data_IF_376342231301
#
_entry.id   IF_376342231301
#
_cell.length_a   1.000
_cell.length_b   1.000
_cell.length_c   1.000
_cell.angle_alpha   90.00
_cell.angle_beta   90.00
_cell.angle_gamma   90.00
#
_symmetry.space_group_name_H-M   'P 1'
#
loop_
_entity.id
_entity.type
_entity.pdbx_description
1 polymer ?
#
# COMPACT_ATOMS: atom_id res chain seq x y z
N UNK A 1 7.33 -8.87 -19.08
CA UNK A 1 7.10 -8.32 -19.05
C UNK A 1 8.49 -7.66 -20.55
N UNK A 2 8.10 -6.95 -21.46
CA UNK A 2 9.29 -6.16 -22.41
C UNK A 2 9.44 -4.47 -21.36
N UNK A 3 10.65 -4.59 -21.78
CA UNK A 3 11.08 -2.74 -20.88
C UNK A 3 10.06 -1.60 -21.30
N UNK A 4 9.52 -1.74 -22.60
CA UNK A 4 8.82 -0.51 -23.25
C UNK A 4 7.04 -0.75 -21.98
N UNK A 5 6.80 -2.04 -22.00
CA UNK A 5 5.82 -2.25 -21.06
C UNK A 5 5.89 -1.93 -19.46
N UNK A 6 6.80 -2.00 -18.74
CA UNK A 6 7.63 -1.75 -17.41
C UNK A 6 7.81 -0.68 -17.17
N UNK A 7 8.07 0.51 -18.18
CA UNK A 7 8.18 1.45 -18.76
C UNK A 7 6.56 2.45 -18.62
N UNK A 8 5.90 1.67 -19.41
CA UNK A 8 4.34 2.09 -19.16
C UNK A 8 4.03 2.36 -17.28
N UNK A 9 4.05 0.86 -17.28
CA UNK A 9 3.70 0.55 -15.54
C UNK A 9 4.21 1.49 -15.14
N UNK A 10 5.16 1.98 -15.04
CA UNK A 10 6.19 3.09 -14.49
C UNK A 10 4.65 4.43 -14.27
N UNK A 11 4.99 4.96 -15.76
CA UNK A 11 4.33 6.01 -16.27
C UNK A 11 3.21 5.90 -15.34
N UNK A 12 1.97 4.84 -15.25
CA UNK A 12 0.37 5.05 -15.25
C UNK A 12 0.36 4.88 -13.33
N UNK A 13 1.76 4.23 -12.95
CA UNK A 13 2.09 4.62 -11.54
C UNK A 13 1.97 5.47 -10.93
N UNK A 14 3.00 6.27 -11.60
CA UNK A 14 3.48 7.58 -11.14
C UNK A 14 1.96 8.20 -11.51
N UNK A 15 1.57 8.54 -12.70
CA UNK A 15 0.12 9.33 -13.09
C UNK A 15 -1.03 9.40 -12.05
N UNK A 16 -1.41 7.92 -11.74
CA UNK A 16 -2.36 7.95 -10.47
C UNK A 16 -1.90 7.81 -9.16
N UNK A 17 -0.62 8.34 -8.81
CA UNK A 17 -0.29 8.66 -7.20
C UNK A 17 0.46 7.85 -6.64
N UNK A 18 1.42 7.04 -7.75
CA UNK A 18 2.50 6.03 -6.67
C UNK A 18 3.60 7.49 -5.92
N UNK A 19 3.45 7.21 -4.87
CA UNK A 19 4.50 8.12 -3.96
C UNK A 19 5.59 7.70 -4.21
N UNK A 20 6.49 6.24 -4.64
CA UNK A 20 7.17 5.41 -4.55
C UNK A 20 7.13 4.20 -5.26
N UNK A 21 8.11 3.92 -6.32
CA UNK A 21 8.16 2.15 -7.04
C UNK A 21 8.92 1.70 -6.89
N UNK A 22 8.62 -0.02 -7.04
CA UNK A 22 9.76 -0.82 -6.49
C UNK A 22 10.05 -1.63 -8.38
N UNK A 23 11.12 -2.00 -8.47
CA UNK A 23 11.50 -2.92 -9.33
C UNK A 23 11.89 -4.46 -8.93
N UNK A 24 10.74 -4.85 -9.20
CA UNK A 24 10.39 -5.98 -8.72
C UNK A 24 10.99 -7.05 -9.71
N UNK A 25 11.81 -6.84 -10.47
CA UNK A 25 11.73 -7.65 -11.69
C UNK A 25 13.09 -9.10 -11.12
N UNK A 26 12.64 -9.92 -11.97
CA UNK A 26 12.97 -11.48 -11.53
C UNK A 26 14.23 -12.32 -13.21
N UNK A 27 13.94 -11.70 -13.99
CA UNK A 27 14.15 -12.27 -15.53
C UNK A 27 14.80 -11.61 -16.31
N UNK A 28 14.93 -11.54 -17.53
CA UNK A 28 15.65 -10.96 -18.61
C UNK A 28 16.60 -10.29 -18.19
N UNK A 29 17.16 -8.89 -19.03
CA UNK A 29 18.52 -8.02 -18.46
C UNK A 29 17.93 -7.32 -17.20
N UNK A 30 18.11 -7.45 -15.84
CA UNK A 30 17.34 -7.26 -14.74
C UNK A 30 18.28 -5.57 -14.96
N UNK A 31 19.54 -5.53 -14.80
CA UNK A 31 20.40 -4.34 -14.77
C UNK A 31 20.14 -3.29 -15.77
N UNK A 32 19.36 -3.72 -17.01
CA UNK A 32 19.15 -2.77 -18.04
C UNK A 32 17.39 -2.45 -17.61
N UNK A 33 16.84 -3.44 -17.39
CA UNK A 33 15.72 -3.08 -16.98
C UNK A 33 15.48 -1.81 -15.72
N UNK A 34 16.06 -2.39 -14.54
CA UNK A 34 16.32 -1.53 -13.52
C UNK A 34 16.76 -0.07 -13.74
N UNK A 35 17.85 0.14 -14.52
CA UNK A 35 18.55 1.34 -15.23
C UNK A 35 17.51 2.59 -15.67
N UNK A 36 17.16 1.27 -16.99
CA UNK A 36 15.58 2.52 -17.72
C UNK A 36 14.77 2.88 -16.28
N UNK A 37 14.05 2.06 -15.68
CA UNK A 37 13.34 2.44 -14.25
C UNK A 37 13.82 3.81 -13.34
N UNK A 38 15.02 3.68 -13.25
CA UNK A 38 15.83 4.75 -12.62
C UNK A 38 15.35 5.84 -13.50
N UNK A 39 16.07 5.66 -14.54
CA UNK A 39 16.40 6.84 -15.20
C UNK A 39 15.08 7.13 -15.86
N UNK A 40 14.29 7.26 -15.72
CA UNK A 40 12.47 7.69 -16.08
C UNK A 40 11.50 7.35 -15.03
N UNK A 41 12.14 7.58 -13.28
CA UNK A 41 11.42 7.68 -12.41
C UNK A 41 11.44 9.17 -11.52
N UNK A 42 10.39 9.76 -11.47
CA UNK A 42 10.32 11.43 -10.55
C UNK A 42 10.22 10.72 -9.23
N UNK A 43 9.99 9.75 -8.78
CA UNK A 43 9.64 8.63 -7.37
C UNK A 43 10.66 8.24 -7.05
N UNK A 44 11.01 7.51 -5.91
CA UNK A 44 11.81 7.16 -5.20
C UNK A 44 11.71 5.81 -5.99
N UNK A 45 13.01 4.98 -6.67
CA UNK A 45 12.56 3.45 -6.51
C UNK A 45 13.46 2.36 -6.15
N UNK A 46 12.76 1.75 -5.06
CA UNK A 46 12.83 0.33 -3.97
C UNK A 46 13.20 -0.88 -4.95
N UNK A 47 14.32 -1.97 -4.55
CA UNK A 47 14.44 -3.16 -5.43
C UNK A 47 14.33 -4.23 -3.66
N UNK A 48 15.01 -5.79 -4.11
CA UNK A 48 14.80 -6.51 -3.00
C UNK A 48 16.08 -7.27 -4.26
N UNK A 49 17.45 -6.84 -3.68
CA UNK A 49 19.10 -7.46 -4.09
C UNK A 49 18.91 -9.13 -4.27
N UNK A 50 18.00 -9.83 -3.62
CA UNK A 50 18.33 -11.19 -3.17
C UNK A 50 17.58 -11.65 -5.09
N UNK A 51 16.90 -11.51 -5.54
CA UNK A 51 16.00 -11.79 -6.70
C UNK A 51 16.83 -11.55 -7.40
N UNK A 52 17.55 -10.25 -7.95
CA UNK A 52 18.21 -10.57 -9.00
C UNK A 52 19.98 -11.70 -8.71
N UNK A 53 20.26 -11.47 -7.23
CA UNK A 53 21.53 -12.38 -6.73
C UNK A 53 20.87 -14.06 -7.38
N UNK A 54 20.06 -14.47 -7.10
CA UNK A 54 19.40 -15.66 -7.12
C UNK A 54 19.58 -15.89 -8.78
N UNK A 55 19.34 -15.09 -9.75
CA UNK A 55 19.74 -15.12 -11.10
C UNK A 55 20.89 -15.55 -11.70
N UNK A 56 21.86 -14.98 -10.52
CA UNK A 56 23.38 -15.41 -10.75
C UNK A 56 23.75 -16.70 -10.56
N UNK A 57 23.01 -17.95 -10.27
CA UNK A 57 23.01 -19.13 -9.82
C UNK A 57 22.23 -19.63 -10.28
N UNK A 58 22.64 -21.00 -10.37
CA UNK A 58 22.20 -22.69 -11.10
C UNK A 58 20.80 -22.97 -9.95
N UNK A 59 21.13 -22.92 -8.47
CA UNK A 59 20.52 -23.19 -7.57
C UNK A 59 20.45 -22.43 -6.17
N UNK A 60 19.36 -21.89 -5.15
CA UNK A 60 19.89 -21.15 -4.26
C UNK A 60 21.16 -21.13 -3.40
N UNK A 61 21.21 -22.97 -2.95
CA UNK A 61 22.07 -23.10 -2.53
C UNK A 61 23.57 -22.76 -2.82
N UNK A 62 23.73 -22.27 -3.96
CA UNK A 62 24.92 -22.19 -4.72
C UNK A 62 25.43 -20.45 -4.25
N UNK A 63 24.46 -20.05 -3.93
CA UNK A 63 24.86 -18.01 -3.39
C UNK A 63 25.47 -18.91 -2.58
N UNK A 64 27.09 -17.76 -1.97
CA UNK A 64 27.85 -17.39 -0.87
C UNK A 64 27.21 -16.15 -0.46
N UNK A 65 27.87 -15.98 0.80
CA UNK A 65 27.28 -14.99 1.86
C UNK A 65 27.82 -13.67 1.05
N UNK A 66 28.94 -13.37 -0.10
CA UNK A 66 29.61 -12.30 -0.58
C UNK A 66 28.72 -12.17 -1.41
N UNK A 67 27.72 -12.92 -2.57
CA UNK A 67 27.05 -12.66 -3.21
C UNK A 67 26.01 -11.65 -2.81
N UNK A 68 25.52 -12.36 -1.93
CA UNK A 68 24.46 -11.37 -1.14
C UNK A 68 24.69 -9.62 -1.19
N UNK A 69 26.00 -9.09 -0.65
CA UNK A 69 26.49 -8.46 -0.06
C UNK A 69 27.11 -7.36 -1.67
N UNK A 70 27.64 -8.17 -2.09
CA UNK A 70 28.04 -7.50 -3.44
C UNK A 70 27.17 -7.24 -4.61
N UNK A 71 25.85 -8.18 -4.49
CA UNK A 71 24.33 -7.60 -5.10
C UNK A 71 23.81 -6.22 -4.74
N UNK A 72 23.58 -6.07 -3.45
CA UNK A 72 23.26 -5.03 -2.71
C UNK A 72 24.12 -3.68 -2.76
N UNK A 73 25.41 -3.84 -3.36
CA UNK A 73 26.48 -2.69 -3.75
C UNK A 73 26.35 -2.55 -5.09
N UNK A 74 26.02 -3.60 -5.54
CA UNK A 74 25.85 -3.59 -6.83
C UNK A 74 24.09 -2.39 -7.45
N UNK A 75 23.43 -2.82 -6.94
CA UNK A 75 22.23 -1.73 -7.43
C UNK A 75 21.95 -0.53 -6.22
N UNK A 76 23.24 -0.29 -4.98
CA UNK A 76 23.06 0.87 -4.41
C UNK A 76 23.98 1.85 -5.63
N UNK A 77 25.14 1.38 -6.56
CA UNK A 77 25.78 2.07 -7.36
C UNK A 77 24.66 2.60 -8.48
N UNK A 78 24.14 1.97 -8.87
CA UNK A 78 22.87 1.80 -9.73
C UNK A 78 22.20 3.11 -9.66
N UNK A 79 22.10 3.49 -7.72
CA UNK A 79 21.00 4.77 -7.90
C UNK A 79 19.40 4.39 -7.34
N UNK A 80 19.23 3.27 -6.67
CA UNK A 80 18.12 2.55 -5.86
C UNK A 80 17.82 3.43 -5.15
N UNK A 81 16.62 4.25 -3.98
CA UNK A 81 16.68 4.84 -3.85
C UNK A 81 16.76 4.30 -1.98
N UNK A 82 16.28 2.96 -2.32
CA UNK A 82 16.36 2.05 -0.86
C UNK A 82 16.13 0.58 -1.23
N UNK A 83 16.19 -0.51 -0.82
CA UNK A 83 16.38 -1.76 -0.75
C UNK A 83 15.76 -2.53 0.42
N UNK A 84 14.69 -3.46 0.07
CA UNK A 84 14.35 -4.85 1.03
C UNK A 84 15.37 -5.53 1.39
N UNK A 85 15.95 -5.39 2.62
CA UNK A 85 16.67 -6.18 2.87
C UNK A 85 16.32 -7.21 3.96
N UNK A 86 16.05 -8.90 4.08
CA UNK A 86 15.24 -9.48 4.87
C UNK A 86 16.38 -10.13 6.11
N UNK A 87 16.96 -9.85 6.81
CA UNK A 87 18.20 -9.88 7.84
C UNK A 87 17.51 -10.14 8.65
N UNK A 88 16.09 -10.03 9.09
CA UNK A 88 15.35 -10.46 10.47
C UNK A 88 14.92 -11.96 10.50
N UNK A 89 14.92 -12.55 9.34
CA UNK A 89 14.71 -14.03 9.52
C UNK A 89 16.02 -14.75 10.04
N UNK A 90 16.30 -14.95 11.22
CA UNK A 90 17.35 -16.00 11.75
C UNK A 90 17.26 -17.25 11.34
N UNK A 91 17.94 -17.95 11.89
CA UNK A 91 18.04 -19.73 11.42
C UNK A 91 17.02 -20.46 12.21
N UNK A 92 16.95 -19.80 13.48
CA UNK A 92 16.33 -20.42 14.63
C UNK A 92 14.87 -19.92 14.41
N UNK A 93 14.16 -19.28 14.22
CA UNK A 93 12.68 -18.46 13.66
C UNK A 93 11.87 -19.50 12.66
N UNK A 94 12.77 -20.36 11.50
CA UNK A 94 12.73 -21.03 10.54
C UNK A 94 11.48 -22.30 11.05
N UNK A 95 11.73 -22.67 12.25
CA UNK A 95 11.19 -24.00 12.27
C UNK A 95 9.60 -23.33 13.16
N UNK A 96 9.89 -21.97 13.87
CA UNK A 96 8.59 -21.43 13.86
C UNK A 96 7.51 -21.24 12.77
N UNK A 97 7.93 -21.39 11.94
CA UNK A 97 6.46 -21.54 10.51
C UNK A 97 5.98 -22.72 9.77
N UNK A 98 6.60 -23.70 10.40
CA UNK A 98 6.51 -25.03 10.03
C UNK A 98 4.63 -25.31 10.31
N UNK A 99 4.37 -24.70 11.29
CA UNK A 99 2.71 -24.94 11.29
C UNK A 99 1.95 -24.29 11.07
N UNK A 100 2.20 -22.94 10.60
CA UNK A 100 1.38 -22.01 9.47
C UNK A 100 0.63 -22.68 8.33
N UNK A 101 -0.65 -22.20 8.53
CA UNK A 101 -1.48 -22.97 7.01
C UNK A 101 -0.92 -22.57 5.90
N UNK A 102 -0.14 -21.35 5.73
CA UNK A 102 0.31 -20.47 4.27
C UNK A 102 1.88 -21.02 4.62
N UNK A 103 2.92 -21.34 5.09
CA UNK A 103 4.19 -20.91 6.09
C UNK A 103 5.06 -19.81 5.68
N UNK A 104 6.01 -19.85 4.69
CA UNK A 104 6.82 -18.79 4.30
C UNK A 104 5.95 -18.21 3.31
N UNK A 105 5.70 -16.93 3.27
CA UNK A 105 5.36 -16.42 1.80
C UNK A 105 5.82 -14.82 1.04
N UNK A 106 6.85 -15.10 2.12
CA UNK A 106 7.79 -14.03 1.51
C UNK A 106 9.12 -14.30 0.66
N UNK A 107 8.67 -14.26 -0.71
CA UNK A 107 9.70 -14.97 -1.59
C UNK A 107 11.31 -14.61 -0.84
N UNK A 108 11.43 -13.71 -1.11
CA UNK A 108 13.09 -13.01 -0.04
C UNK A 108 13.12 -14.07 1.38
N UNK A 109 12.41 -14.26 1.94
CA UNK A 109 12.49 -14.81 3.23
C UNK A 109 12.42 -16.72 2.98
N UNK A 110 11.61 -16.34 1.71
CA UNK A 110 11.60 -18.49 1.59
C UNK A 110 13.41 -18.71 0.59
N UNK A 111 13.86 -17.87 0.26
CA UNK A 111 15.42 -17.94 0.03
C UNK A 111 16.30 -18.29 0.75
N UNK A 112 15.90 -17.77 1.70
CA UNK A 112 17.15 -16.93 2.74
C UNK A 112 16.93 -18.41 3.93
N UNK A 113 15.55 -18.65 3.94
CA UNK A 113 15.30 -20.10 5.06
C UNK A 113 15.58 -21.22 3.96
N UNK A 114 15.93 -21.64 2.94
CA UNK A 114 16.02 -22.57 1.66
C UNK A 114 17.61 -22.36 2.01
N UNK A 115 18.29 -21.52 1.88
CA UNK A 115 19.64 -21.40 2.31
C UNK A 115 20.78 -21.46 3.51
N UNK A 116 19.78 -21.29 4.72
CA UNK A 116 20.39 -21.33 6.06
C UNK A 116 19.71 -22.46 6.14
N UNK A 117 18.55 -23.20 5.62
CA UNK A 117 18.30 -24.61 6.36
C UNK A 117 19.47 -26.16 5.35
N UNK A 118 20.45 -25.32 4.05
CA UNK A 118 20.91 -26.18 3.24
C UNK A 118 22.11 -26.40 3.66
N UNK A 119 22.60 -24.97 4.02
CA UNK A 119 24.16 -24.71 4.86
C UNK A 119 24.15 -24.81 6.28
N UNK A 120 23.00 -24.95 7.02
CA UNK A 120 22.87 -25.12 8.23
C UNK A 120 23.54 -23.86 9.18
N UNK A 121 23.91 -22.55 8.41
CA UNK A 121 24.08 -21.64 8.58
C UNK A 121 23.17 -20.52 8.95
N UNK A 122 23.64 -19.32 10.02
CA UNK A 122 22.46 -18.07 9.91
C UNK A 122 22.80 -17.35 8.79
N UNK A 123 21.49 -16.83 8.54
CA UNK A 123 21.37 -15.41 7.59
C UNK A 123 22.50 -15.21 7.05
N UNK A 124 23.30 -14.52 6.12
CA UNK A 124 24.23 -13.59 5.92
C UNK A 124 24.39 -12.45 5.45
N UNK A 125 22.85 -11.76 5.29
CA UNK A 125 22.52 -10.41 5.37
C UNK A 125 22.44 -9.96 7.20
N UNK A 126 22.40 -10.91 8.19
CA UNK A 126 22.19 -10.70 9.26
C UNK A 126 23.62 -10.53 9.80
N UNK A 127 24.62 -12.03 9.82
CA UNK A 127 26.21 -11.77 9.95
C UNK A 127 27.03 -10.68 9.15
N UNK A 128 26.49 -10.35 7.79
CA UNK A 128 27.04 -8.95 7.31
C UNK A 128 26.49 -8.17 7.45
N UNK A 129 25.57 -7.60 8.39
CA UNK A 129 24.49 -6.44 8.67
C UNK A 129 25.26 -5.50 8.37
N UNK A 130 26.88 -5.02 9.04
CA UNK A 130 27.35 -3.87 9.55
C UNK A 130 27.87 -3.12 8.07
N UNK A 131 28.41 -4.42 6.94
CA UNK A 131 29.17 -4.24 5.91
C UNK A 131 27.82 -3.64 4.91
N UNK A 132 26.86 -4.09 5.19
CA UNK A 132 25.64 -3.42 4.40
C UNK A 132 25.38 -2.00 5.01
N UNK A 133 25.42 -2.04 6.00
CA UNK A 133 25.28 -0.38 6.59
C UNK A 133 26.20 0.60 6.38
N UNK A 134 27.52 0.05 5.72
CA UNK A 134 28.73 0.75 5.37
C UNK A 134 28.31 1.24 3.73
N UNK A 135 27.98 -0.02 3.06
CA UNK A 135 27.30 0.68 1.94
C UNK A 135 26.32 1.08 1.45
N UNK A 136 25.29 1.57 2.76
CA UNK A 136 24.00 2.13 2.52
C UNK A 136 24.76 3.84 3.12
N UNK A 137 25.54 3.60 3.76
CA UNK A 137 26.02 5.22 4.64
C UNK A 137 27.16 5.51 3.49
N UNK A 138 27.22 4.81 2.28
CA UNK A 138 28.06 5.51 1.13
C UNK A 138 27.06 6.20 0.46
N UNK A 139 26.26 5.33 0.32
CA UNK A 139 25.32 5.39 -1.11
C UNK A 139 24.21 6.36 -1.14
N UNK A 140 23.89 6.52 0.22
CA UNK A 140 22.92 7.18 0.91
C UNK A 140 21.11 6.85 0.48
N UNK A 141 21.73 5.20 0.60
CA UNK A 141 20.36 4.11 0.39
C UNK A 141 19.55 4.10 1.87
N UNK A 142 18.20 4.19 1.68
CA UNK A 142 17.46 3.95 2.63
C UNK A 142 17.02 2.07 2.85
N UNK A 143 17.39 1.66 4.32
CA UNK A 143 16.62 0.27 4.56
C UNK A 143 15.58 0.33 4.31
N UNK A 144 14.90 -0.65 3.94
CA UNK A 144 13.73 -1.05 3.95
C UNK A 144 13.63 -2.43 4.55
N UNK A 145 13.71 -2.51 5.80
CA UNK A 145 13.65 -4.32 6.80
C UNK A 145 12.70 -5.10 6.33
N UNK A 146 12.75 -5.81 5.67
CA UNK A 146 11.64 -6.98 5.17
C UNK A 146 11.11 -7.63 6.12
N UNK A 147 10.06 -8.00 5.84
CA UNK A 147 9.11 -8.55 6.66
C UNK A 147 9.08 -10.57 6.19
N UNK A 148 10.16 -11.10 6.12
CA UNK A 148 10.09 -12.48 5.78
C UNK A 148 9.11 -13.39 6.09
N UNK A 149 9.03 -13.09 7.51
CA UNK A 149 7.76 -13.82 8.34
C UNK A 149 6.43 -13.16 8.33
N UNK A 150 6.24 -12.67 7.80
CA UNK A 150 4.92 -12.27 7.71
C UNK A 150 3.76 -12.98 7.44
N UNK A 151 2.61 -13.19 8.06
CA UNK A 151 1.58 -14.03 7.45
C UNK A 151 0.84 -13.78 6.22
N UNK A 152 0.47 -14.88 5.19
CA UNK A 152 0.62 -15.19 4.22
C UNK A 152 -1.39 -15.57 3.98
N UNK A 153 -1.85 -15.90 5.42
CA UNK A 153 -3.39 -16.09 5.36
C UNK A 153 -3.70 -15.44 7.31
N UNK A 154 -5.11 -15.49 7.40
CA UNK A 154 -5.85 -14.64 8.47
C UNK A 154 -5.42 -15.21 9.46
N UNK A 155 -4.84 -16.83 9.27
CA UNK A 155 -4.94 -17.75 10.72
C UNK A 155 -3.10 -17.73 11.00
N UNK A 156 -2.89 -17.27 10.16
CA UNK A 156 -0.94 -17.18 10.58
C UNK A 156 -0.79 -15.73 11.08
N UNK A 157 -1.54 -15.06 11.26
CA UNK A 157 -1.84 -13.48 12.16
C UNK A 157 -1.08 -13.44 12.97
N UNK A 158 -0.20 -12.16 13.59
CA UNK A 158 0.47 -12.26 14.90
C UNK A 158 0.70 -13.45 15.73
N UNK A 159 1.29 -14.53 14.70
CA UNK A 159 2.31 -15.88 15.84
C UNK A 159 3.39 -15.34 15.96
N UNK A 160 3.79 -16.51 16.65
CA UNK A 160 5.52 -15.98 17.46
C UNK A 160 6.83 -16.04 15.92
N UNK A 161 6.58 -16.62 14.43
CA UNK A 161 7.54 -16.30 13.83
C UNK A 161 7.56 -15.07 13.58
N UNK A 162 6.33 -14.38 13.22
CA UNK A 162 6.11 -12.88 12.64
C UNK A 162 6.79 -11.84 14.07
N UNK A 163 6.53 -12.51 15.15
CA UNK A 163 7.18 -11.59 16.08
C UNK A 163 8.48 -11.48 16.70
N UNK A 164 9.16 -12.66 16.52
CA UNK A 164 10.05 -13.06 16.31
C UNK A 164 11.09 -12.02 15.67
N UNK A 165 10.91 -12.35 14.37
CA UNK A 165 11.46 -11.31 13.23
C UNK A 165 11.27 -9.79 13.66
N UNK A 166 10.08 -9.65 13.91
CA UNK A 166 9.90 -7.93 14.13
C UNK A 166 10.56 -7.32 15.18
N UNK A 167 10.96 -8.48 16.52
CA UNK A 167 11.95 -7.89 17.47
C UNK A 167 13.48 -7.88 17.01
N UNK A 168 13.84 -8.37 15.92
CA UNK A 168 14.99 -8.65 15.10
C UNK A 168 15.37 -7.09 14.51
N UNK A 169 14.03 -6.94 14.04
CA UNK A 169 14.01 -5.70 13.15
C UNK A 169 14.29 -4.68 13.81
N UNK A 170 13.57 -4.25 14.72
CA UNK A 170 13.95 -3.49 15.94
C UNK A 170 15.26 -3.53 16.74
N UNK A 171 15.88 -3.85 16.57
CA UNK A 171 17.58 -4.32 16.52
C UNK A 171 18.48 -3.98 16.29
N UNK A 172 18.14 -4.22 13.96
CA UNK A 172 19.08 -4.02 13.12
C UNK A 172 18.45 -2.44 12.55
N UNK A 173 17.30 -1.86 13.54
CA UNK A 173 17.02 -0.57 13.09
C UNK A 173 17.79 0.13 14.08
N UNK A 174 18.03 0.00 15.22
CA UNK A 174 19.03 0.38 15.96
C UNK A 174 20.42 0.50 15.50
N UNK A 175 20.74 -0.70 15.05
CA UNK A 175 22.45 -0.91 14.89
C UNK A 175 22.85 -0.27 13.18
N UNK A 176 21.53 -0.10 12.26
CA UNK A 176 21.51 1.05 10.98
C UNK A 176 21.58 2.61 11.12
N UNK A 177 20.99 3.00 12.33
CA UNK A 177 20.55 4.20 13.12
C UNK A 177 21.77 4.51 13.23
N UNK A 178 22.76 3.95 14.25
CA UNK A 178 24.17 4.23 15.19
C UNK A 178 25.46 4.11 14.07
N UNK A 179 24.89 3.73 12.70
CA UNK A 179 25.46 4.29 11.85
C UNK A 179 25.40 5.20 10.79
N UNK A 180 24.41 5.63 11.06
CA UNK A 180 23.96 7.20 10.16
C UNK A 180 23.17 6.71 8.96
N UNK A 181 22.59 5.46 8.90
CA UNK A 181 21.61 4.89 7.67
C UNK A 181 20.44 5.67 8.12
N UNK A 182 19.45 5.73 7.15
CA UNK A 182 18.29 5.64 7.04
C UNK A 182 17.27 4.44 7.22
N UNK A 183 16.09 4.21 8.26
CA UNK A 183 15.49 2.77 7.91
C UNK A 183 14.30 2.97 8.45
N UNK A 184 13.04 2.34 7.45
CA UNK A 184 12.04 2.03 7.57
C UNK A 184 11.87 0.16 7.44
N UNK A 185 10.74 0.22 8.10
CA UNK A 185 10.90 -1.17 8.21
C UNK A 185 9.29 -1.74 7.71
N UNK A 186 9.27 -3.10 7.27
CA UNK A 186 8.27 -3.69 7.04
C UNK A 186 7.77 -4.48 7.75
N UNK A 187 5.98 -4.63 7.10
CA UNK A 187 5.29 -5.29 7.91
C UNK A 187 4.09 -6.10 7.31
N UNK A 188 3.05 -6.92 7.85
CA UNK A 188 2.30 -7.58 7.52
C UNK A 188 1.43 -7.29 6.10
N UNK A 189 0.98 -8.77 5.43
CA UNK A 189 0.31 -9.46 4.40
C UNK A 189 -0.74 -9.29 5.38
N UNK A 190 -1.72 -10.79 5.77
CA UNK A 190 -2.83 -10.73 5.89
C UNK A 190 -3.06 -10.66 7.73
N UNK A 191 -3.75 -10.08 7.65
CA UNK A 191 -4.38 -9.62 9.33
C UNK A 191 -5.32 -9.22 9.42
N UNK A 192 -6.96 -10.04 10.53
CA UNK A 192 -7.83 -9.65 10.16
C UNK A 192 -7.69 -8.21 11.57
N UNK A 193 -9.21 -6.90 11.22
CA UNK A 193 -9.36 -6.16 11.63
C UNK A 193 -8.81 -5.87 12.98
N UNK A 194 -9.64 -6.83 13.98
CA UNK A 194 -9.39 -6.80 15.36
C UNK A 194 -7.51 -7.04 15.34
N UNK A 195 -7.05 -7.34 14.56
CA UNK A 195 -5.47 -7.04 15.09
C UNK A 195 -4.40 -6.28 14.62
N UNK A 196 -5.22 -5.56 14.07
CA UNK A 196 -4.08 -4.14 12.99
C UNK A 196 -3.71 -3.51 14.28
N UNK A 197 -4.44 -3.12 14.61
CA UNK A 197 -3.51 -1.86 15.78
C UNK A 197 -2.67 -2.34 16.78
N UNK A 198 -2.44 -3.54 17.08
CA UNK A 198 -1.61 -4.51 18.13
C UNK A 198 0.10 -4.10 16.95
N UNK A 199 -0.13 -4.75 15.73
CA UNK A 199 0.84 -4.91 14.97
C UNK A 199 1.65 -3.34 15.01
N UNK A 200 0.84 -2.45 15.06
CA UNK A 200 1.32 -0.64 14.84
C UNK A 200 1.55 -0.49 16.03
N UNK A 201 0.91 -0.83 17.03
CA UNK A 201 1.77 -0.74 18.41
C UNK A 201 3.20 -1.34 18.97
N UNK A 202 3.70 -2.79 18.70
CA UNK A 202 4.31 -3.18 18.63
C UNK A 202 5.56 -2.93 17.57
N UNK A 203 5.24 -2.42 16.70
CA UNK A 203 6.20 -1.75 15.91
C UNK A 203 6.87 -1.02 16.16
N UNK A 204 5.96 0.04 16.54
CA UNK A 204 6.17 1.36 17.22
C UNK A 204 7.14 1.27 18.31
N UNK A 205 7.08 0.48 19.12
CA UNK A 205 7.68 -0.10 20.50
C UNK A 205 9.00 -0.53 20.70
N UNK A 206 8.97 -1.85 19.57
CA UNK A 206 9.84 -2.31 19.23
C UNK A 206 10.94 -1.99 18.23
N UNK A 207 10.99 -1.25 17.19
CA UNK A 207 11.36 -0.55 16.42
C UNK A 207 11.71 0.67 16.29
N UNK A 208 11.83 1.11 17.59
CA UNK A 208 12.14 3.02 17.99
C UNK A 208 10.89 3.85 17.20
N UNK A 209 10.26 4.02 17.14
CA UNK A 209 9.08 4.16 16.05
C UNK A 209 9.89 4.90 14.79
N UNK A 210 10.15 3.71 14.02
CA UNK A 210 10.60 3.51 12.87
C UNK A 210 9.84 3.73 11.77
N UNK A 211 9.72 4.61 10.69
CA UNK A 211 8.53 4.24 9.66
C UNK A 211 8.44 2.90 9.65
N UNK A 212 7.05 2.72 8.91
CA UNK A 212 6.38 1.41 8.89
C UNK A 212 5.60 0.50 7.82
N UNK A 213 6.33 0.10 7.20
CA UNK A 213 6.35 -0.03 5.65
C UNK A 213 5.32 -1.19 5.08
N UNK A 214 3.61 -1.34 5.03
CA UNK A 214 2.58 -2.51 4.98
C UNK A 214 2.36 -2.86 3.71
N UNK A 215 2.08 -3.94 3.59
CA UNK A 215 1.14 -4.91 1.99
C UNK A 215 0.18 -5.28 2.72
N UNK A 216 -0.54 -3.84 2.42
CA UNK A 216 -1.94 -4.04 2.90
C UNK A 216 -2.01 -3.80 4.08
N UNK A 217 -2.92 -4.65 5.57
CA UNK A 217 -2.87 -5.85 5.26
C UNK A 217 -4.44 -6.23 4.47
N UNK A 218 -4.37 -7.26 4.06
CA UNK A 218 -5.65 -8.11 3.45
C UNK A 218 -6.58 -8.48 4.88
N UNK A 219 -8.13 -8.16 5.18
CA UNK A 219 -8.39 -8.14 5.73
C UNK A 219 -9.16 -9.75 6.07
N UNK A 220 -9.10 -10.37 4.84
CA UNK A 220 -9.73 -11.58 4.78
C UNK A 220 -8.90 -12.18 3.46
N UNK A 221 -9.50 -13.61 3.39
CA UNK A 221 -8.59 -14.13 2.04
C UNK A 221 -9.30 -14.76 1.40
N UNK A 222 -11.00 -14.48 1.60
CA UNK A 222 -11.91 -15.52 0.76
C UNK A 222 -12.38 -14.51 -0.65
N UNK A 223 -11.43 -13.69 -1.28
CA UNK A 223 -12.16 -12.29 -2.15
C UNK A 223 -10.66 -12.50 -3.37
N UNK A 224 -10.16 -13.18 -3.66
CA UNK A 224 -8.93 -13.23 -4.97
C UNK A 224 -9.79 -12.54 -5.91
N UNK A 225 -8.96 -11.55 -6.53
CA UNK A 225 -9.70 -11.21 -7.30
C UNK A 225 -10.06 -9.64 -7.30
N UNK A 226 -10.47 -9.64 -6.14
CA UNK A 226 -10.69 -8.47 -5.13
C UNK A 226 -9.62 -7.97 -4.09
N UNK A 227 -8.36 -8.25 -4.35
CA UNK A 227 -7.46 -8.28 -2.70
C UNK A 227 -7.26 -6.73 -2.59
N UNK A 228 -7.21 -6.41 -3.56
CA UNK A 228 -7.03 -4.39 -3.70
C UNK A 228 -7.80 -3.61 -2.97
N UNK A 229 -9.17 -4.47 -3.06
CA UNK A 229 -10.49 -4.13 -1.88
C UNK A 229 -10.20 -4.11 -0.49
N UNK A 230 -9.78 -5.74 -0.19
CA UNK A 230 -10.03 -6.65 0.71
C UNK A 230 -8.26 -5.93 1.84
N UNK A 231 -7.65 -5.76 1.00
CA UNK A 231 -6.01 -4.80 1.50
C UNK A 231 -6.40 -3.51 1.75
N UNK A 232 -6.86 -2.49 1.19
CA UNK A 232 -7.56 -1.29 1.30
C UNK A 232 -8.01 -0.66 2.71
N UNK A 233 -8.81 -1.72 3.09
CA UNK A 233 -9.59 -2.11 4.21
C UNK A 233 -8.70 -1.50 5.42
N UNK A 234 -7.90 -2.66 5.42
CA UNK A 234 -6.54 -3.16 6.17
C UNK A 234 -5.61 -1.73 6.60
N UNK A 235 -5.28 -1.30 4.94
CA UNK A 235 -4.46 -0.12 4.46
C UNK A 235 -5.06 1.48 5.74
N UNK A 236 -6.36 1.45 4.80
CA UNK A 236 -6.33 2.40 5.58
C UNK A 236 -6.90 2.07 7.54
N UNK A 237 -7.01 1.06 7.82
CA UNK A 237 -6.90 1.17 9.16
C UNK A 237 -5.24 0.96 9.60
N UNK A 238 -4.74 0.31 9.67
CA UNK A 238 -2.80 0.40 9.64
C UNK A 238 -2.30 1.68 9.04
N UNK A 239 -2.77 2.92 8.17
CA UNK A 239 -2.31 3.95 8.19
C UNK A 239 -2.92 5.31 9.24
N UNK A 240 -4.26 4.70 9.65
CA UNK A 240 -4.72 5.33 11.04
C UNK A 240 -4.07 5.23 11.82
N UNK A 241 -3.39 3.94 12.18
CA UNK A 241 -3.14 3.49 13.53
C UNK A 241 -1.35 4.17 13.63
N UNK A 242 -0.94 4.40 12.36
CA UNK A 242 0.58 4.67 12.34
C UNK A 242 1.73 4.20 11.25
N UNK A 243 0.86 3.12 10.27
CA UNK A 243 1.95 3.14 9.02
C UNK A 243 2.18 4.57 8.18
N UNK A 244 3.21 4.39 7.84
CA UNK A 244 3.84 5.66 7.39
C UNK A 244 4.05 5.28 5.41
N UNK A 245 4.37 4.05 4.85
CA UNK A 245 3.89 3.53 3.64
C UNK A 245 3.13 2.18 3.42
N UNK A 246 2.40 2.48 2.44
CA UNK A 246 1.69 0.95 2.17
C UNK A 246 1.47 0.85 1.11
N UNK A 247 2.69 -0.58 0.80
CA UNK A 247 2.97 -1.09 -0.37
C UNK A 247 1.04 -1.87 -0.88
N UNK A 248 0.51 -1.20 -1.87
CA UNK A 248 -0.45 -1.24 -2.94
C UNK A 248 -0.88 -2.82 -3.10
N UNK A 249 -1.54 -3.52 -3.69
CA UNK A 249 -2.34 -4.53 -3.93
C UNK A 249 -3.37 -4.50 -4.70
N UNK A 250 -2.98 -5.52 -5.74
CA UNK A 250 -3.29 -5.13 -7.21
C UNK A 250 -4.82 -6.01 -6.98
N UNK A 251 -5.79 -5.97 -8.05
CA UNK A 251 -7.00 -6.77 -8.23
C UNK A 251 -6.04 -7.89 -8.77
N UNK A 252 -5.27 -8.73 -9.46
CA UNK A 252 -4.45 -9.82 -9.71
C UNK A 252 -3.29 -10.56 -8.37
N UNK A 253 -3.46 -9.61 -7.31
CA UNK A 253 -2.97 -10.55 -6.23
C UNK A 253 -3.53 -11.67 -6.01
N UNK A 254 -2.58 -12.84 -5.83
CA UNK A 254 -2.66 -14.62 -5.80
C UNK A 254 -2.66 -14.87 -6.98
N UNK A 255 -3.45 -14.09 -7.84
CA UNK A 255 -3.84 -14.54 -9.55
C UNK A 255 -2.79 -14.85 -10.66
N UNK A 256 -2.05 -13.71 -10.37
CA UNK A 256 -1.29 -13.46 -11.28
C UNK A 256 -0.45 -11.96 -11.69
N UNK A 257 0.55 -11.65 -12.64
CA UNK A 257 0.81 -10.41 -13.23
C UNK A 257 0.33 -9.47 -13.70
N UNK A 258 0.18 -8.09 -12.90
CA UNK A 258 -1.31 -6.90 -13.12
C UNK A 258 -1.00 -6.19 -14.37
N UNK A 259 -1.66 -6.23 -15.06
CA UNK A 259 -1.58 -5.20 -16.28
C UNK A 259 -1.55 -3.81 -16.23
N UNK A 260 -1.81 -2.52 -17.04
CA UNK A 260 -1.98 -1.42 -16.78
C UNK A 260 -3.05 -0.93 -15.78
N UNK A 261 -4.06 -1.92 -16.24
CA UNK A 261 -5.52 -1.51 -15.49
C UNK A 261 -5.60 -2.15 -13.82
N UNK A 262 -4.60 -3.21 -13.93
CA UNK A 262 -4.39 -3.59 -12.05
C UNK A 262 -3.58 -2.50 -11.26
N UNK A 263 -3.05 -2.14 -12.49
CA UNK A 263 -1.95 -1.08 -11.98
C UNK A 263 -2.85 0.09 -11.45
N UNK A 264 -3.68 0.90 -12.03
CA UNK A 264 -4.17 1.95 -11.75
C UNK A 264 -5.75 1.50 -11.21
N UNK A 265 -6.29 0.54 -10.60
CA UNK A 265 -6.80 0.43 -9.79
C UNK A 265 -6.44 -0.05 -8.27
N UNK A 266 -5.18 -0.74 -8.57
CA UNK A 266 -4.44 -0.87 -7.27
C UNK A 266 -4.30 0.35 -6.38
N UNK A 267 -3.45 1.48 -7.40
CA UNK A 267 -2.93 2.96 -6.81
C UNK A 267 -3.99 3.49 -7.13
N UNK A 268 -5.14 3.56 -7.16
CA UNK A 268 -6.56 4.53 -7.18
C UNK A 268 -6.82 3.60 -5.44
N UNK A 269 -7.19 2.64 -5.45
CA UNK A 269 -7.71 2.04 -4.28
C UNK A 269 -6.55 2.42 -2.84
N UNK A 270 -5.14 2.79 -2.70
CA UNK A 270 -4.14 2.64 -1.94
C UNK A 270 -4.17 4.12 -1.87
N UNK A 271 -4.88 5.54 -2.68
CA UNK A 271 -4.27 6.83 -2.43
C UNK A 271 -6.05 6.81 -1.85
N UNK A 272 -6.99 6.47 -1.94
CA UNK A 272 -8.35 6.18 -0.81
C UNK A 272 -8.04 5.96 0.22
N UNK A 273 -7.14 4.76 0.80
CA UNK A 273 -7.10 3.96 2.03
C UNK A 273 -5.52 5.43 2.88
N UNK A 274 -5.04 5.46 2.19
CA UNK A 274 -3.88 6.79 2.85
C UNK A 274 -4.54 7.71 2.70
N UNK A 275 -5.29 8.61 1.99
CA UNK A 275 -6.03 10.12 2.30
C UNK A 275 -6.99 9.55 3.42
N UNK A 276 -8.19 8.49 3.58
CA UNK A 276 -8.35 8.13 4.85
C UNK A 276 -7.94 8.06 5.86
N UNK A 277 -7.24 7.39 5.92
CA UNK A 277 -5.80 7.41 6.78
C UNK A 277 -5.26 9.04 7.27
N UNK A 278 -5.33 9.78 6.31
CA UNK A 278 -4.84 11.07 6.64
C UNK A 278 -6.53 11.81 7.35
N UNK A 279 -7.45 11.77 6.75
CA UNK A 279 -8.48 12.03 7.12
C UNK A 279 -9.01 11.64 8.87
N UNK A 280 -8.71 10.28 9.53
CA UNK A 280 -8.85 9.77 10.50
C UNK A 280 -8.12 10.11 11.35
N UNK A 281 -6.42 10.65 10.95
CA UNK A 281 -5.77 11.27 11.53
C UNK A 281 -5.78 12.56 12.19
N UNK A 282 -6.76 13.22 11.48
CA UNK A 282 -7.36 14.83 11.48
C UNK A 282 -6.38 15.75 10.16
N UNK A 283 -5.84 15.03 9.74
CA UNK A 283 -4.97 16.16 8.48
C UNK A 283 -6.15 17.27 8.06
N UNK A 284 -5.78 18.39 8.31
CA UNK A 284 -6.66 19.28 7.95
C UNK A 284 -6.88 19.83 6.12
N UNK A 285 -5.90 19.72 5.61
CA UNK A 285 -5.56 19.59 4.12
C UNK A 285 -6.30 18.28 3.32
N UNK A 286 -6.15 17.08 4.05
CA UNK A 286 -6.86 16.18 3.01
C UNK A 286 -8.31 16.83 3.74
N UNK A 287 -8.97 17.27 5.03
CA UNK A 287 -10.26 17.43 4.66
C UNK A 287 -10.61 18.53 4.10
N UNK A 288 -9.75 19.74 3.74
CA UNK A 288 -10.15 20.29 3.23
C UNK A 288 -10.70 19.90 1.18
N UNK A 289 -9.78 19.18 0.79
CA UNK A 289 -9.86 18.37 -0.68
C UNK A 289 -11.71 18.21 -0.38
N UNK A 290 -11.82 17.15 0.54
CA UNK A 290 -13.02 16.33 0.68
C UNK A 290 -13.92 17.58 0.45
N UNK A 291 -13.89 18.59 1.51
CA UNK A 291 -15.22 19.84 1.64
C UNK A 291 -15.03 20.44 0.69
N UNK A 292 -14.05 20.69 -0.51
CA UNK A 292 -14.00 21.24 -1.87
C UNK A 292 -15.02 20.13 -3.03
N UNK A 293 -14.56 19.09 -3.12
CA UNK A 293 -15.31 18.19 -3.79
C UNK A 293 -16.54 17.98 -3.65
N UNK A 294 -16.98 17.99 -2.17
CA UNK A 294 -18.19 18.18 -1.27
C UNK A 294 -19.05 19.32 -2.09
N UNK A 295 -18.62 20.68 -1.88
CA UNK A 295 -18.91 21.79 -2.08
C UNK A 295 -19.41 21.53 -3.55
N UNK A 296 -18.37 21.45 -4.25
CA UNK A 296 -18.86 21.24 -5.83
C UNK A 296 -19.32 20.54 -6.62
N UNK A 297 -19.91 19.23 -6.00
CA UNK A 297 -21.52 18.33 -5.66
C UNK A 297 -22.39 18.83 -5.58
N UNK A 298 -22.42 19.31 -4.48
CA UNK A 298 -23.52 20.29 -3.79
C UNK A 298 -23.80 20.99 -4.77
N UNK A 299 -23.19 21.73 -5.54
CA UNK A 299 -23.42 22.88 -6.17
C UNK A 299 -23.49 22.31 -7.67
N UNK A 300 -23.68 21.05 -7.96
CA UNK A 300 -23.97 20.48 -9.48
C UNK A 300 -22.57 21.29 -10.32
N UNK A 301 -21.91 21.73 -9.72
CA UNK A 301 -20.47 21.49 -10.81
C UNK A 301 -19.93 20.37 -10.85
N UNK A 302 -20.68 19.71 -12.05
CA UNK A 302 -20.03 18.28 -12.71
C UNK A 302 -18.66 17.87 -13.04
N UNK A 303 -18.14 19.44 -14.27
CA UNK A 303 -17.06 19.22 -14.35
C UNK A 303 -15.78 19.71 -12.82
N UNK A 304 -16.47 20.77 -12.00
CA UNK A 304 -15.37 20.59 -10.90
C UNK A 304 -14.88 19.51 -9.91
N UNK A 305 -16.42 18.46 -10.12
CA UNK A 305 -16.37 17.41 -9.09
C UNK A 305 -15.57 16.20 -10.05
N UNK A 306 -15.34 16.36 -11.32
CA UNK A 306 -14.56 15.24 -11.63
C UNK A 306 -12.97 15.59 -11.44
N UNK A 307 -12.81 16.57 -11.33
CA UNK A 307 -11.20 17.42 -11.23
C UNK A 307 -10.73 17.47 -10.15
N UNK A 308 -11.98 17.41 -9.05
CA UNK A 308 -11.06 16.98 -7.80
C UNK A 308 -11.02 16.05 -7.51
N UNK A 309 -11.54 14.77 -8.17
CA UNK A 309 -11.53 13.25 -7.82
C UNK A 309 -9.90 12.65 -7.68
N UNK A 310 -9.83 12.18 -7.07
CA UNK A 310 -8.16 10.92 -7.63
C UNK A 310 -8.23 10.23 -8.83
N UNK A 311 -9.25 10.57 -9.68
CA UNK A 311 -9.38 9.66 -11.12
C UNK A 311 -10.57 10.27 -12.18
N UNK A 312 -10.45 11.54 -12.59
CA UNK A 312 -11.25 12.32 -12.88
C UNK A 312 -11.77 11.41 -14.25
N UNK A 313 -10.95 10.75 -14.88
CA UNK A 313 -11.65 10.63 -16.25
C UNK A 313 -12.46 9.14 -16.03
N UNK A 314 -11.95 8.73 -14.66
CA UNK A 314 -13.43 7.77 -14.38
C UNK A 314 -14.84 7.68 -14.06
N UNK A 315 -14.28 9.02 -12.96
CA UNK A 315 -15.54 9.71 -12.62
C UNK A 315 -16.49 10.17 -13.90
N UNK A 316 -15.68 10.61 -14.44
CA UNK A 316 -16.50 11.11 -15.90
C UNK A 316 -16.98 10.25 -16.66
N UNK A 317 -16.78 9.16 -17.01
CA UNK A 317 -16.78 7.67 -17.64
C UNK A 317 -17.98 7.51 -17.28
N UNK A 318 -18.26 7.33 -15.78
CA UNK A 318 -19.25 6.58 -15.14
C UNK A 318 -20.43 7.58 -14.83
N UNK A 319 -20.23 9.07 -15.22
CA UNK A 319 -21.33 9.55 -15.73
C UNK A 319 -22.33 9.45 -16.74
N UNK A 320 -20.93 9.70 -17.65
CA UNK A 320 -21.08 9.64 -19.32
C UNK A 320 -21.86 8.70 -19.71
N UNK A 321 -21.80 7.40 -19.10
CA UNK A 321 -22.58 5.68 -19.37
C UNK A 321 -24.22 6.17 -19.39
N UNK A 322 -24.95 7.22 -18.27
CA UNK A 322 -26.19 7.37 -18.60
C UNK A 322 -26.24 9.10 -18.78
N UNK A 323 -25.59 9.63 -18.68
CA UNK A 323 -25.73 11.18 -19.06
C UNK A 323 -24.70 12.47 -19.79
N UNK A 324 -24.20 11.55 -20.87
CA UNK A 324 -22.97 11.80 -21.80
C UNK A 324 -23.57 13.29 -22.29
N UNK A 325 -24.42 13.50 -22.87
CA UNK A 325 -24.57 15.00 -23.30
C UNK A 325 -23.87 16.16 -22.87
N UNK A 326 -23.39 17.34 -22.95
CA UNK A 326 -22.92 18.17 -21.84
C UNK A 326 -23.78 18.80 -21.46
N UNK A 327 -24.78 19.28 -21.67
CA UNK A 327 -25.94 19.88 -20.68
C UNK A 327 -26.45 19.03 -19.70
N UNK A 328 -26.21 18.19 -19.73
CA UNK A 328 -25.99 17.42 -18.17
C UNK A 328 -24.49 17.82 -17.53
N UNK A 329 -24.16 18.27 -17.64
CA UNK A 329 -23.02 19.12 -16.98
C UNK A 329 -23.25 20.40 -15.94
N UNK A 330 -24.39 20.84 -16.25
CA UNK A 330 -25.23 21.61 -15.81
C UNK A 330 -26.41 21.29 -15.30
N UNK A 331 -26.43 19.67 -15.12
CA UNK A 331 -27.59 19.47 -14.67
C UNK A 331 -27.62 19.32 -12.79
N UNK A 332 -29.10 19.77 -12.28
CA UNK A 332 -28.86 19.36 -10.74
C UNK A 332 -29.72 18.09 -10.79
N UNK A 333 -29.07 17.24 -11.54
CA UNK A 333 -29.20 15.70 -11.11
C UNK A 333 -28.61 14.79 -11.48
N UNK A 334 -28.20 13.46 -11.35
CA UNK A 334 -28.01 12.29 -12.00
C UNK A 334 -28.91 11.37 -12.46
N UNK A 335 -28.82 10.26 -13.43
CA UNK A 335 -29.58 9.06 -13.41
C UNK A 335 -30.10 8.22 -12.13
N UNK A 336 -29.09 8.14 -11.29
CA UNK A 336 -29.67 7.75 -10.00
C UNK A 336 -31.10 8.12 -9.53
N UNK A 337 -31.62 9.52 -9.22
CA UNK A 337 -32.48 9.80 -9.16
C UNK A 337 -33.66 10.89 -9.98
N UNK A 338 -32.87 10.93 -10.70
CA UNK A 338 -33.43 11.95 -11.85
C UNK A 338 -33.76 13.15 -11.29
N UNK A 339 -34.93 14.22 -12.38
CA UNK A 339 -34.89 15.65 -11.49
C UNK A 339 -35.98 16.21 -10.58
N UNK A 340 -36.32 15.27 -10.04
CA UNK A 340 -38.05 15.10 -9.57
C UNK A 340 -37.33 14.55 -8.09
N UNK A 341 -36.54 13.69 -7.30
CA UNK A 341 -36.19 12.44 -6.61
C UNK A 341 -34.64 13.25 -6.32
N UNK A 342 -33.79 14.13 -6.74
CA UNK A 342 -32.46 14.70 -6.37
C UNK A 342 -32.55 15.37 -4.69
N UNK A 343 -32.41 14.77 -4.21
CA UNK A 343 -32.36 14.88 -2.51
C UNK A 343 -31.55 16.59 -2.42
N UNK A 344 -30.45 16.34 -3.19
CA UNK A 344 -29.48 18.03 -3.48
C UNK A 344 -30.25 19.01 -3.85
N UNK A 345 -31.04 18.99 -5.13
CA UNK A 345 -31.56 19.67 -5.70
C UNK A 345 -32.95 20.26 -4.72
N UNK A 346 -33.56 19.53 -4.17
CA UNK A 346 -34.65 19.03 -3.09
C UNK A 346 -34.50 20.55 -1.96
N UNK A 347 -33.01 20.13 -1.58
CA UNK A 347 -32.26 20.73 -0.61
C UNK A 347 -32.20 22.31 -0.53
N UNK A 348 -31.51 22.54 -1.87
CA UNK A 348 -31.42 23.71 -2.21
C UNK A 348 -32.34 25.23 -2.60
N UNK A 349 -33.86 24.25 -3.09
CA UNK A 349 -34.98 25.00 -3.19
C UNK A 349 -35.75 25.06 -2.26
N UNK A 350 -35.52 24.56 -0.63
CA UNK A 350 -36.52 24.76 0.57
C UNK A 350 -36.76 25.96 0.43
N UNK A 351 -36.47 27.01 0.76
CA UNK A 351 -36.29 28.29 0.90
C UNK A 351 -37.09 29.27 -0.33
N UNK A 352 -37.07 28.58 -1.67
CA UNK A 352 -37.36 29.10 -2.71
C UNK A 352 -38.67 29.31 -3.11
N UNK A 353 -39.67 28.33 -2.31
CA UNK A 353 -41.36 28.53 -1.90
C UNK A 353 -41.36 29.14 -0.75
N UNK A 354 -42.15 30.35 -1.23
CA UNK A 354 -42.98 31.11 -0.42
C UNK A 354 -43.70 29.93 0.37
N UNK A 355 -43.86 29.88 1.49
CA UNK A 355 -44.94 29.26 2.06
C UNK A 355 -45.97 29.92 1.68
N UNK A 356 -47.00 29.07 0.87
CA UNK A 356 -48.32 29.30 0.62
C UNK A 356 -48.60 29.31 2.19
N UNK A 357 -49.58 30.98 2.96
CA UNK A 357 -50.16 30.74 4.03
C UNK A 357 -50.50 29.78 4.98
N UNK A 358 -50.38 28.88 5.55
CA UNK A 358 -51.20 28.05 6.23
C UNK A 358 -51.80 28.93 6.96
N UNK A 359 -52.78 29.40 6.75
CA UNK A 359 -53.97 30.03 7.46
C UNK A 359 -54.11 28.97 8.48
N UNK A 360 -53.42 29.33 9.60
CA UNK A 360 -53.46 28.19 11.01
C UNK A 360 -54.96 27.93 11.30
N UNK A 361 -55.71 27.21 10.97
CA UNK A 361 -57.20 27.01 11.41
C UNK A 361 -57.12 25.07 11.34
N UNK A 362 -56.76 24.78 9.83
CA UNK A 362 -56.73 23.15 10.27
C UNK A 362 -55.06 22.42 11.08
N UNK A 363 -56.30 21.73 12.13
CA UNK A 363 -55.41 20.51 13.07
C UNK A 363 -53.77 21.04 13.78
N UNK A 364 -54.20 21.58 14.82
CA UNK A 364 -53.93 20.84 16.21
C UNK A 364 -54.25 19.46 16.73
N UNK A 365 -53.55 18.49 16.43
CA UNK A 365 -53.82 17.35 16.43
C UNK A 365 -53.10 17.64 18.43
N UNK A 366 -54.30 17.10 19.31
CA UNK A 366 -53.99 16.62 20.38
C UNK A 366 -53.06 15.82 20.66
N UNK A 367 -52.02 16.00 20.82
CA UNK A 367 -51.26 14.50 21.60
C UNK A 367 -51.28 14.70 23.18
N UNK A 368 -52.68 14.01 23.36
CA UNK A 368 -53.31 14.09 25.11
C UNK A 368 -53.26 12.36 24.70
N UNK A 369 -52.24 11.90 25.81
CA UNK A 369 -52.10 10.79 26.90
C UNK A 369 -53.03 8.99 26.32
N UNK A 370 -52.15 8.18 25.92
CA UNK A 370 -52.91 7.33 26.52
C UNK A 370 -51.29 6.40 26.98
N UNK A 371 -51.64 6.51 28.50
CA UNK A 371 -51.05 5.40 29.27
C UNK A 371 -50.24 3.99 29.09
#
# INVERSE_FOLDING_TARGET
SKLDDELEKLRQAVHYGADTVMDLSTGGDIDAIRQAVIDNSSVPVGTVPIYQAVQQVKAIEDLTPDDFVEMIEHQAKQGTDYQTIHAGILREYVPLAEGRITGIVSRGGSILAQWMTYHGRENPMYERFDDICDIFAEHDVTFSLGDSLRPGCISDACDDAQYAELRTLGELTRRAKERGCQVMVEGPGHVPMNLIQENVEKQQEWCDEAPFYTLGPLVTDIAPGYDHITSAIGAAMIGWHGASLLCYVTPKEHLGLPDADDVRDGVIAYKIAAHAADLARGNSKARERDDELSRARYSFDWNRQFELSLDPERARELHDESLGHDAFKDAEFCSMCGPKFCSMHISRHLGEEKPKHFTGEDELIELTDKS
#
